data_IF_673302920820
#
_entry.id   IF_673302920820
#
_cell.length_a   1.000
_cell.length_b   1.000
_cell.length_c   1.000
_cell.angle_alpha   90.00
_cell.angle_beta   90.00
_cell.angle_gamma   90.00
#
_symmetry.space_group_name_H-M   'P 1'
#
loop_
_entity.id
_entity.type
_entity.pdbx_description
1 polymer ?
#
# COMPACT_ATOMS: atom_id res chain seq x y z
N UNK A 1 36.78 15.52 -34.10
CA UNK A 1 37.04 15.14 -33.32
C UNK A 1 37.17 15.59 -31.36
N UNK A 2 36.53 14.50 -30.98
CA UNK A 2 36.27 14.36 -29.04
C UNK A 2 37.86 15.03 -28.59
N UNK A 3 38.05 16.01 -27.75
CA UNK A 3 39.47 16.20 -27.07
C UNK A 3 39.29 15.40 -25.83
N UNK A 4 39.95 14.37 -25.81
CA UNK A 4 40.21 13.24 -24.67
C UNK A 4 41.34 13.53 -24.20
N UNK A 5 41.77 13.98 -23.02
CA UNK A 5 42.73 14.39 -21.95
C UNK A 5 43.00 13.09 -21.52
N UNK A 6 43.75 11.99 -21.69
CA UNK A 6 43.83 10.73 -20.89
C UNK A 6 45.57 10.78 -20.44
N UNK A 7 45.90 9.95 -19.30
CA UNK A 7 46.76 9.69 -18.58
C UNK A 7 48.01 9.03 -19.78
N UNK A 8 48.92 9.67 -19.86
CA UNK A 8 50.18 8.38 -20.41
C UNK A 8 50.43 7.33 -20.68
N UNK A 9 50.12 6.53 -21.87
CA UNK A 9 50.58 5.20 -21.48
C UNK A 9 49.11 4.17 -20.81
N UNK A 10 48.45 5.28 -20.56
CA UNK A 10 46.92 4.46 -20.25
C UNK A 10 46.30 3.54 -20.45
N UNK A 11 46.90 2.54 -21.82
CA UNK A 11 46.10 2.25 -22.86
C UNK A 11 47.35 0.74 -22.71
N UNK A 12 48.44 1.50 -21.92
CA UNK A 12 49.51 -0.16 -21.97
C UNK A 12 49.43 -0.73 -20.78
N UNK A 13 49.15 0.03 -19.73
CA UNK A 13 48.98 -0.60 -18.31
C UNK A 13 47.70 -0.55 -17.79
N UNK A 14 47.06 -1.80 -17.71
CA UNK A 14 45.43 -1.98 -16.82
C UNK A 14 45.49 -0.84 -15.57
N UNK A 15 46.45 -1.26 -14.72
CA UNK A 15 46.62 -0.03 -13.44
C UNK A 15 46.87 1.17 -13.68
N UNK A 16 47.05 1.55 -15.26
CA UNK A 16 46.44 3.43 -15.02
C UNK A 16 45.16 3.80 -15.65
N UNK A 17 44.48 4.56 -14.89
CA UNK A 17 42.85 4.84 -15.06
C UNK A 17 43.33 6.06 -17.06
N UNK A 18 42.27 6.44 -16.85
CA UNK A 18 42.27 7.41 -18.24
C UNK A 18 42.68 8.77 -17.59
N UNK A 19 41.98 8.79 -16.13
CA UNK A 19 42.22 10.16 -15.54
C UNK A 19 43.64 10.59 -16.33
N UNK A 20 43.65 12.31 -16.80
CA UNK A 20 44.90 13.02 -16.80
C UNK A 20 45.64 12.94 -15.69
N UNK A 21 47.11 12.83 -16.14
CA UNK A 21 47.89 13.49 -15.01
C UNK A 21 49.10 14.02 -15.85
N UNK A 22 49.69 14.94 -14.93
CA UNK A 22 50.45 15.79 -15.64
C UNK A 22 52.11 14.92 -16.17
N UNK A 23 52.41 14.49 -17.25
CA UNK A 23 53.75 13.81 -17.45
C UNK A 23 54.94 14.59 -16.92
N UNK A 24 55.54 13.92 -16.18
CA UNK A 24 56.54 14.40 -15.28
C UNK A 24 58.09 14.02 -16.16
N UNK A 25 58.02 12.77 -16.17
CA UNK A 25 59.31 11.97 -16.94
C UNK A 25 59.80 13.28 -17.90
N UNK A 26 61.11 12.98 -17.87
CA UNK A 26 62.20 14.05 -18.77
C UNK A 26 61.70 13.64 -20.15
N UNK A 27 62.21 12.07 -20.43
CA UNK A 27 61.84 11.28 -21.83
C UNK A 27 60.28 11.45 -21.89
N UNK A 28 59.56 11.97 -21.87
CA UNK A 28 58.29 11.65 -21.96
C UNK A 28 57.81 12.20 -23.17
N UNK A 29 57.25 11.47 -24.11
CA UNK A 29 56.83 12.13 -25.71
C UNK A 29 56.25 12.83 -25.06
N UNK A 30 54.45 12.62 -24.41
CA UNK A 30 53.52 13.31 -24.12
C UNK A 30 54.13 15.05 -23.75
N UNK A 31 54.96 14.68 -22.73
CA UNK A 31 55.84 16.05 -22.39
C UNK A 31 56.65 16.87 -22.93
N UNK A 32 57.52 16.36 -23.49
CA UNK A 32 57.70 16.35 -25.01
C UNK A 32 57.18 17.45 -26.56
N UNK A 33 55.38 17.30 -26.15
CA UNK A 33 54.49 17.48 -26.94
C UNK A 33 54.90 16.57 -28.52
N UNK A 34 55.28 15.40 -28.72
CA UNK A 34 55.91 14.73 -29.37
C UNK A 34 54.36 14.29 -30.56
N UNK A 35 54.04 14.48 -31.80
CA UNK A 35 53.15 13.59 -32.46
C UNK A 35 52.89 12.16 -32.08
N UNK A 36 51.78 11.51 -32.23
CA UNK A 36 51.18 10.32 -31.57
C UNK A 36 51.10 9.68 -30.16
N UNK A 37 51.47 10.88 -29.87
CA UNK A 37 51.43 10.55 -27.86
C UNK A 37 50.56 11.06 -27.24
N UNK A 38 49.60 11.12 -28.18
CA UNK A 38 47.98 12.34 -27.18
C UNK A 38 48.07 13.69 -26.47
N UNK A 39 47.15 14.33 -26.92
CA UNK A 39 47.01 15.77 -26.00
C UNK A 39 47.17 15.95 -24.90
N UNK A 40 48.37 17.17 -24.97
CA UNK A 40 48.67 17.55 -23.93
C UNK A 40 47.64 18.94 -22.82
N UNK A 41 47.09 18.60 -22.12
CA UNK A 41 46.19 20.07 -21.35
C UNK A 41 47.24 21.24 -21.52
N UNK A 42 46.21 22.40 -22.29
CA UNK A 42 46.93 23.32 -22.50
C UNK A 42 45.50 24.44 -22.00
N UNK A 43 45.93 25.95 -21.53
CA UNK A 43 44.51 26.83 -21.93
C UNK A 43 43.71 27.42 -23.02
N UNK A 44 44.47 27.06 -23.94
CA UNK A 44 43.54 26.92 -25.05
C UNK A 44 42.65 26.15 -25.64
N UNK A 45 42.95 24.89 -24.96
CA UNK A 45 42.05 23.94 -25.27
C UNK A 45 40.43 24.67 -24.59
N UNK A 46 40.37 25.25 -23.82
CA UNK A 46 39.12 25.86 -22.54
C UNK A 46 37.67 26.06 -24.09
N UNK A 47 36.66 26.27 -23.56
CA UNK A 47 35.36 26.34 -24.55
C UNK A 47 35.27 27.26 -23.47
N UNK A 48 34.28 28.03 -24.30
CA UNK A 48 33.25 29.24 -23.54
C UNK A 48 32.19 28.83 -23.01
N UNK A 49 31.82 29.59 -21.77
CA UNK A 49 30.83 29.65 -20.62
C UNK A 49 29.30 29.32 -21.31
N UNK A 50 28.89 28.10 -21.44
CA UNK A 50 27.45 27.89 -21.46
C UNK A 50 26.73 26.75 -20.32
N UNK A 51 25.63 27.67 -20.26
CA UNK A 51 25.06 28.38 -18.78
C UNK A 51 24.34 26.26 -19.03
N UNK A 52 24.72 25.97 -17.75
CA UNK A 52 24.28 24.48 -17.20
C UNK A 52 23.16 24.04 -16.87
N UNK A 53 22.40 23.35 -17.31
CA UNK A 53 21.26 22.79 -16.55
C UNK A 53 21.78 23.38 -14.48
N UNK A 54 20.52 23.61 -13.82
CA UNK A 54 20.21 23.38 -12.38
C UNK A 54 20.18 22.08 -12.00
N UNK A 55 20.57 21.62 -11.08
CA UNK A 55 20.78 20.28 -9.87
C UNK A 55 19.51 20.72 -8.92
N UNK A 56 18.20 20.36 -9.17
CA UNK A 56 17.39 20.43 -8.38
C UNK A 56 17.07 19.69 -6.87
N UNK A 57 17.13 19.74 -5.75
CA UNK A 57 17.15 18.66 -4.80
C UNK A 57 15.43 18.78 -3.67
N UNK A 58 14.87 20.28 -4.11
CA UNK A 58 13.73 20.78 -3.52
C UNK A 58 12.32 21.28 -4.47
N UNK A 59 11.27 21.76 -4.07
CA UNK A 59 10.82 22.51 -4.51
C UNK A 59 11.55 23.95 -5.20
N UNK A 60 11.72 24.84 -3.50
CA UNK A 60 12.08 26.17 -3.88
C UNK A 60 13.34 26.34 -5.00
N UNK A 61 14.06 24.63 -5.61
CA UNK A 61 14.82 24.89 -6.68
C UNK A 61 14.03 25.48 -7.60
N UNK A 62 13.35 25.38 -7.62
CA UNK A 62 12.20 25.37 -8.64
C UNK A 62 11.91 26.79 -9.39
N UNK A 63 12.12 27.66 -8.37
CA UNK A 63 12.22 28.88 -8.82
C UNK A 63 12.92 29.89 -9.70
N UNK A 64 14.15 29.20 -9.31
CA UNK A 64 15.45 30.17 -10.03
C UNK A 64 16.09 29.16 -11.17
N UNK A 65 15.63 29.03 -12.24
CA UNK A 65 15.83 27.91 -13.24
C UNK A 65 15.83 28.46 -14.70
N UNK A 66 17.00 28.78 -15.19
CA UNK A 66 16.60 29.89 -16.54
C UNK A 66 17.62 28.78 -17.69
N UNK A 67 17.87 27.36 -17.27
CA UNK A 67 18.43 26.81 -18.25
C UNK A 67 18.05 25.32 -18.45
N UNK A 68 16.92 25.02 -17.49
CA UNK A 68 16.38 23.73 -17.29
C UNK A 68 16.61 23.04 -16.31
N UNK A 69 16.16 21.65 -15.85
CA UNK A 69 16.79 21.04 -14.83
C UNK A 69 16.78 19.81 -14.86
N UNK A 70 17.81 19.13 -13.48
CA UNK A 70 18.36 18.17 -13.38
C UNK A 70 18.01 17.67 -12.13
N UNK A 71 17.07 16.35 -12.23
CA UNK A 71 16.57 16.06 -10.91
C UNK A 71 17.86 15.39 -9.87
N UNK A 72 17.99 16.01 -8.99
CA UNK A 72 18.82 14.67 -8.41
C UNK A 72 18.99 13.02 -8.18
N UNK A 73 20.22 12.59 -8.23
CA UNK A 73 20.23 11.58 -8.23
C UNK A 73 19.52 10.48 -6.66
N UNK A 74 19.16 11.59 -5.60
CA UNK A 74 18.66 11.16 -4.47
C UNK A 74 17.52 11.05 -4.37
N UNK A 75 17.00 11.97 -5.27
CA UNK A 75 15.26 12.22 -5.06
C UNK A 75 14.94 10.69 -5.66
N UNK A 76 13.74 10.15 -4.30
CA UNK A 76 12.74 9.06 -4.77
C UNK A 76 11.75 9.59 -5.83
N UNK A 77 10.98 8.10 -5.93
CA UNK A 77 10.23 8.46 -7.21
C UNK A 77 8.87 9.68 -6.69
N UNK A 78 8.24 9.49 -5.46
CA UNK A 78 6.94 10.35 -4.86
C UNK A 78 7.12 11.99 -4.77
N UNK A 79 8.83 12.52 -4.75
CA UNK A 79 8.74 13.49 -4.98
C UNK A 79 9.46 13.88 -5.93
N UNK A 80 9.99 12.86 -6.82
CA UNK A 80 10.47 12.90 -8.43
C UNK A 80 8.59 13.52 -8.96
N UNK A 81 7.95 12.63 -8.88
CA UNK A 81 6.64 13.26 -9.84
C UNK A 81 6.30 14.02 -9.18
N UNK A 82 5.77 14.80 -7.70
CA UNK A 82 5.52 16.48 -7.20
C UNK A 82 6.52 17.24 -8.32
N UNK A 83 7.77 16.96 -8.02
CA UNK A 83 8.38 18.03 -8.92
C UNK A 83 8.60 18.35 -10.28
N UNK A 84 7.93 16.99 -10.96
CA UNK A 84 7.71 16.63 -12.69
C UNK A 84 6.17 17.55 -12.88
N UNK A 85 5.31 17.48 -11.74
CA UNK A 85 3.96 18.31 -12.22
C UNK A 85 4.06 19.46 -11.78
N UNK A 86 4.93 20.62 -10.99
CA UNK A 86 5.77 21.64 -10.73
C UNK A 86 6.68 21.98 -11.49
N UNK A 87 7.38 21.35 -12.39
CA UNK A 87 8.55 22.10 -13.59
C UNK A 87 7.72 21.90 -14.74
N UNK A 88 6.46 21.07 -15.20
CA UNK A 88 5.56 20.77 -16.45
C UNK A 88 5.10 22.38 -16.12
N UNK A 89 4.14 22.69 -14.87
CA UNK A 89 3.20 23.85 -14.96
C UNK A 89 4.07 25.39 -14.97
N UNK A 90 5.02 25.10 -14.42
CA UNK A 90 6.26 26.21 -14.72
C UNK A 90 6.83 26.17 -16.19
N UNK A 91 6.13 25.12 -16.89
CA UNK A 91 7.53 25.57 -18.21
C UNK A 91 8.75 25.12 -18.54
N UNK A 92 9.50 24.17 -17.29
CA UNK A 92 10.88 23.98 -16.94
C UNK A 92 11.38 23.07 -18.04
N UNK A 93 12.42 22.61 -18.69
CA UNK A 93 12.50 21.60 -19.40
C UNK A 93 13.07 20.47 -18.40
N UNK A 94 12.72 19.60 -18.77
CA UNK A 94 13.88 18.55 -17.66
C UNK A 94 14.35 17.79 -18.44
N UNK A 95 16.13 17.51 -18.26
CA UNK A 95 16.94 16.81 -18.81
C UNK A 95 16.96 14.96 -18.52
N UNK A 96 16.76 14.55 -17.38
CA UNK A 96 16.49 13.36 -16.80
C UNK A 96 15.65 12.67 -17.18
N UNK A 97 15.13 12.64 -18.55
CA UNK A 97 13.87 12.06 -18.50
C UNK A 97 13.55 10.39 -17.99
N UNK A 98 14.49 9.94 -17.99
CA UNK A 98 14.50 7.94 -17.61
C UNK A 98 13.97 7.92 -16.08
N UNK A 99 14.42 9.14 -15.43
CA UNK A 99 14.46 8.71 -13.84
C UNK A 99 12.66 9.26 -13.98
N UNK A 100 11.91 10.24 -14.55
CA UNK A 100 10.53 10.84 -14.22
C UNK A 100 10.29 9.59 -15.31
N UNK A 101 10.34 8.70 -15.80
CA UNK A 101 9.79 7.38 -16.52
C UNK A 101 9.73 6.63 -15.59
N UNK A 102 10.31 6.35 -14.72
CA UNK A 102 10.70 5.41 -13.74
C UNK A 102 9.55 5.81 -12.53
N UNK A 103 9.90 6.90 -12.06
CA UNK A 103 8.70 7.33 -10.98
C UNK A 103 7.27 7.18 -11.59
N UNK A 104 6.76 7.63 -12.60
CA UNK A 104 5.62 7.19 -12.84
C UNK A 104 5.26 5.95 -12.83
N UNK A 105 6.22 5.38 -13.60
CA UNK A 105 5.92 3.49 -13.12
C UNK A 105 5.50 3.21 -11.98
N UNK A 106 6.56 3.59 -10.89
CA UNK A 106 6.14 3.41 -9.37
C UNK A 106 5.03 3.60 -9.36
N UNK A 107 4.56 5.08 -9.14
CA UNK A 107 3.51 5.49 -8.82
C UNK A 107 2.29 4.57 -9.41
N UNK A 108 1.97 4.62 -10.69
CA UNK A 108 0.64 3.81 -11.25
C UNK A 108 0.76 2.09 -10.48
N UNK A 109 1.98 1.73 -10.39
CA UNK A 109 2.04 0.64 -10.02
C UNK A 109 1.48 0.20 -8.21
N UNK A 110 2.00 1.82 -7.50
CA UNK A 110 0.86 1.79 -5.95
C UNK A 110 -0.71 2.03 -6.02
N UNK A 111 -0.71 2.82 -7.12
CA UNK A 111 -1.91 3.23 -7.73
C UNK A 111 -3.01 1.73 -7.57
N UNK A 112 -2.49 0.94 -8.16
CA UNK A 112 -2.82 -0.22 -8.62
C UNK A 112 -2.95 -1.22 -7.80
N UNK A 113 -1.91 -1.38 -6.99
CA UNK A 113 -2.07 -2.45 -5.69
C UNK A 113 -3.20 -1.87 -4.39
N UNK A 114 -3.21 -0.37 -4.52
CA UNK A 114 -3.89 0.30 -3.56
C UNK A 114 -5.03 0.17 -4.07
N UNK A 115 -5.72 0.16 -5.02
CA UNK A 115 -7.25 -0.14 -5.60
C UNK A 115 -7.07 -1.46 -5.60
N UNK A 116 -6.35 -2.51 -5.66
CA UNK A 116 -6.14 -4.11 -5.79
C UNK A 116 -6.52 -4.56 -4.50
N UNK A 117 -5.96 -3.84 -3.49
CA UNK A 117 -6.40 -3.97 -2.08
C UNK A 117 -7.88 -3.57 -1.33
N UNK A 118 -7.93 -2.00 -2.20
CA UNK A 118 -9.46 -1.83 -2.08
C UNK A 118 -10.46 -2.50 -2.71
N UNK A 119 -10.48 -3.29 -3.44
CA UNK A 119 -11.26 -4.07 -4.04
C UNK A 119 -11.24 -5.04 -3.50
N UNK A 120 -10.66 -6.08 -2.92
CA UNK A 120 -10.48 -7.20 -2.26
C UNK A 120 -11.14 -7.15 -0.71
N UNK A 121 -10.64 -5.93 -0.21
CA UNK A 121 -11.06 -5.23 0.88
C UNK A 121 -13.22 -5.22 1.15
N UNK A 122 -13.40 -4.76 -0.19
CA UNK A 122 -14.62 -4.54 -0.30
C UNK A 122 -15.34 -5.68 -0.83
N UNK A 123 -14.51 -6.49 -1.33
CA UNK A 123 -15.16 -7.95 -1.64
C UNK A 123 -15.25 -9.11 -0.38
N UNK A 124 -14.42 -9.01 0.44
CA UNK A 124 -14.82 -9.55 1.84
C UNK A 124 -15.35 -9.09 3.35
N UNK A 125 -16.55 -8.36 3.22
CA UNK A 125 -16.74 -8.21 4.15
C UNK A 125 -17.09 -9.54 5.34
N UNK A 126 -16.89 -9.67 6.17
CA UNK A 126 -16.48 -10.54 7.09
C UNK A 126 -17.72 -10.31 8.38
N UNK A 127 -17.99 -10.96 9.00
CA UNK A 127 -18.37 -11.25 10.60
C UNK A 127 -18.07 -12.31 11.38
N UNK A 128 -17.25 -12.17 12.29
CA UNK A 128 -16.72 -13.01 12.87
C UNK A 128 -17.81 -13.63 14.38
N UNK A 129 -17.86 -14.74 14.57
CA UNK A 129 -18.29 -15.57 15.38
C UNK A 129 -17.72 -16.21 16.58
N UNK A 130 -18.20 -16.55 17.73
CA UNK A 130 -17.59 -16.93 18.56
C UNK A 130 -17.99 -18.77 18.73
N UNK A 131 -17.10 -19.63 19.04
CA UNK A 131 -17.01 -20.90 18.55
C UNK A 131 -18.48 -21.53 19.39
N UNK A 132 -18.75 -21.13 20.74
CA UNK A 132 -19.94 -21.77 21.04
C UNK A 132 -21.32 -21.51 20.17
N UNK A 133 -21.05 -20.52 19.39
CA UNK A 133 -22.21 -19.75 18.50
C UNK A 133 -22.31 -20.27 17.05
N UNK A 134 -21.12 -21.11 16.71
CA UNK A 134 -21.20 -21.29 15.02
C UNK A 134 -21.67 -23.07 14.86
N UNK A 135 -22.10 -23.59 15.86
CA UNK A 135 -22.91 -25.20 15.54
C UNK A 135 -24.66 -24.42 15.44
N UNK A 136 -24.82 -23.19 16.07
CA UNK A 136 -26.18 -22.31 16.33
C UNK A 136 -26.78 -22.19 15.06
N UNK A 137 -25.60 -21.71 14.29
CA UNK A 137 -25.71 -21.17 12.82
C UNK A 137 -25.75 -21.88 11.90
N UNK A 138 -24.79 -22.98 12.02
CA UNK A 138 -24.49 -24.13 11.27
C UNK A 138 -25.66 -25.40 11.02
N UNK A 139 -26.49 -25.45 12.69
CA UNK A 139 -27.44 -27.01 13.00
C UNK A 139 -28.72 -26.37 12.90
N UNK A 140 -28.68 -25.04 13.33
CA UNK A 140 -30.12 -24.78 14.67
C UNK A 140 -30.41 -23.68 13.72
N UNK A 141 -30.36 -23.46 11.84
CA UNK A 141 -31.20 -22.50 11.76
C UNK A 141 -31.07 -20.80 11.85
N UNK A 142 -29.95 -20.60 12.90
CA UNK A 142 -30.26 -19.30 13.80
C UNK A 142 -30.39 -18.04 12.31
N UNK A 143 -31.55 -17.43 11.75
CA UNK A 143 -31.60 -16.33 11.13
C UNK A 143 -31.38 -14.44 11.19
N UNK A 144 -31.33 -14.48 12.78
CA UNK A 144 -31.23 -13.71 13.36
C UNK A 144 -29.85 -13.67 14.10
N UNK A 145 -29.51 -12.24 14.63
CA UNK A 145 -28.14 -11.87 15.57
C UNK A 145 -28.18 -10.36 15.62
N UNK A 146 -28.09 -10.28 17.11
CA UNK A 146 -28.04 -9.10 17.89
C UNK A 146 -26.33 -8.79 18.24
N UNK A 147 -26.22 -7.55 17.54
CA UNK A 147 -24.70 -7.20 17.74
C UNK A 147 -24.81 -5.63 18.59
N UNK A 148 -23.95 -5.20 19.63
CA UNK A 148 -23.84 -4.29 20.14
C UNK A 148 -23.20 -3.21 19.32
N UNK A 149 -22.28 -3.35 18.32
CA UNK A 149 -21.90 -2.62 17.10
C UNK A 149 -22.07 -2.72 16.37
N UNK A 150 -21.89 -1.45 14.93
CA UNK A 150 -22.31 -1.54 13.70
C UNK A 150 -21.12 -2.27 13.17
N UNK A 151 -21.40 -3.12 12.24
CA UNK A 151 -20.30 -3.72 11.00
C UNK A 151 -20.43 -3.01 9.79
N UNK A 152 -21.32 -1.75 9.49
CA UNK A 152 -21.34 -1.05 8.14
C UNK A 152 -21.67 -2.38 7.26
N UNK A 153 -23.19 -3.12 7.54
CA UNK A 153 -23.11 -4.39 6.37
C UNK A 153 -24.80 -3.32 6.12
N UNK A 154 -25.04 -3.80 4.45
CA UNK A 154 -26.46 -3.50 4.49
C UNK A 154 -27.52 -4.72 3.87
N UNK A 155 -29.08 -4.61 3.65
CA UNK A 155 -29.42 -5.30 3.16
C UNK A 155 -28.95 -5.43 1.60
N UNK A 156 -28.30 -6.66 1.05
CA UNK A 156 -28.52 -7.40 0.11
C UNK A 156 -26.59 -7.47 0.04
N UNK A 157 -26.22 -7.47 1.13
CA UNK A 157 -24.77 -7.61 1.09
C UNK A 157 -24.41 -9.48 1.46
N UNK A 158 -23.55 -9.82 0.49
CA UNK A 158 -22.74 -11.35 0.89
C UNK A 158 -21.53 -11.26 2.21
N UNK A 159 -21.83 -11.54 3.33
CA UNK A 159 -21.00 -11.45 4.30
C UNK A 159 -20.03 -12.87 4.51
N UNK A 160 -18.43 -13.24 4.20
CA UNK A 160 -18.36 -14.35 4.84
C UNK A 160 -18.64 -14.73 6.40
N UNK A 161 -18.74 -15.64 7.04
CA UNK A 161 -18.91 -15.89 8.47
C UNK A 161 -17.73 -16.79 9.09
N UNK A 162 -17.11 -16.01 9.89
CA UNK A 162 -15.78 -16.54 10.44
C UNK A 162 -15.66 -17.09 12.04
N UNK A 163 -15.08 -18.15 12.38
CA UNK A 163 -15.11 -18.52 13.93
C UNK A 163 -14.08 -17.04 14.30
N UNK A 164 -14.01 -16.27 15.01
CA UNK A 164 -13.05 -15.44 15.51
C UNK A 164 -11.91 -16.00 16.51
N UNK A 165 -12.33 -17.36 16.94
CA UNK A 165 -10.91 -18.02 17.42
C UNK A 165 -10.17 -18.68 16.64
N UNK A 166 -10.45 -19.50 15.37
CA UNK A 166 -10.27 -20.44 14.78
C UNK A 166 -9.60 -19.68 13.81
N UNK A 167 -10.63 -18.57 13.20
CA UNK A 167 -10.18 -17.86 11.87
C UNK A 167 -10.57 -18.22 10.73
N UNK A 168 -11.59 -19.15 10.54
CA UNK A 168 -11.81 -20.44 10.00
C UNK A 168 -13.15 -19.78 9.27
N UNK A 169 -12.94 -19.48 7.99
CA UNK A 169 -14.70 -19.30 7.35
C UNK A 169 -15.80 -20.57 7.58
N UNK A 170 -16.84 -20.33 7.98
CA UNK A 170 -17.59 -21.86 7.70
C UNK A 170 -18.90 -21.60 6.67
N UNK A 171 -19.03 -20.29 6.45
CA UNK A 171 -20.14 -20.05 5.12
C UNK A 171 -20.28 -18.82 5.08
N UNK A 172 -20.79 -18.49 4.02
CA UNK A 172 -21.37 -17.07 3.83
C UNK A 172 -23.21 -16.98 3.85
N UNK A 173 -23.27 -15.75 4.32
CA UNK A 173 -24.28 -15.31 4.51
C UNK A 173 -24.69 -13.92 3.82
N UNK A 174 -25.93 -13.90 3.39
CA UNK A 174 -26.58 -12.85 2.43
C UNK A 174 -27.50 -12.26 3.36
N UNK A 175 -27.22 -10.43 3.68
CA UNK A 175 -28.04 -10.19 4.56
C UNK A 175 -29.48 -9.88 3.79
N UNK A 176 -30.31 -9.73 4.77
CA UNK A 176 -31.66 -9.74 4.19
C UNK A 176 -32.35 -7.98 4.76
N UNK A 177 -32.11 -7.82 5.95
CA UNK A 177 -32.41 -6.71 6.91
C UNK A 177 -31.19 -5.99 7.39
N UNK A 178 -31.26 -5.37 8.25
CA UNK A 178 -30.61 -4.35 9.10
C UNK A 178 -31.47 -3.50 9.27
N UNK A 179 -31.62 -3.67 11.29
CA UNK A 179 -32.53 -2.99 11.86
C UNK A 179 -31.70 -2.40 12.82
N UNK A 180 -31.57 -0.99 13.49
CA UNK A 180 -31.33 -0.20 14.52
C UNK A 180 -32.16 -0.47 15.55
N UNK A 181 -32.14 -1.00 16.85
CA UNK A 181 -33.20 -1.03 17.81
C UNK A 181 -32.19 -0.75 19.29
N UNK A 182 -32.73 -0.19 20.81
CA UNK A 182 -32.17 -0.16 21.79
C UNK A 182 -32.58 -2.01 22.35
N UNK A 183 -31.22 -1.96 23.43
CA UNK A 183 -31.38 -3.44 23.79
C UNK A 183 -32.69 -3.78 24.92
N UNK A 184 -33.15 -2.83 25.28
CA UNK A 184 -34.65 -2.62 26.21
C UNK A 184 -35.87 -3.09 25.02
N UNK A 185 -35.68 -2.79 23.82
CA UNK A 185 -37.35 -2.84 22.98
C UNK A 185 -36.42 -4.14 21.82
N UNK A 186 -35.96 -5.39 22.30
CA UNK A 186 -35.34 -6.68 21.50
C UNK A 186 -36.66 -7.49 22.27
N UNK A 187 -37.01 -7.95 20.79
CA UNK A 187 -37.95 -9.23 20.65
C UNK A 187 -37.75 -10.72 22.31
N UNK A 188 -37.79 -10.57 22.97
CA UNK A 188 -37.38 -11.82 24.32
C UNK A 188 -37.78 -13.23 23.39
N UNK A 189 -38.55 -13.22 22.75
CA UNK A 189 -39.39 -14.87 22.40
C UNK A 189 -39.10 -14.53 20.91
N UNK A 190 -38.20 -14.09 20.15
CA UNK A 190 -38.20 -14.01 18.69
C UNK A 190 -37.36 -15.51 18.38
N UNK A 191 -38.64 -16.46 17.21
CA UNK A 191 -38.39 -17.62 16.46
C UNK A 191 -36.94 -17.37 15.60
N UNK A 192 -36.43 -16.23 15.66
CA UNK A 192 -35.48 -16.28 14.59
C UNK A 192 -34.37 -16.29 15.09
N UNK A 193 -33.86 -15.86 16.57
CA UNK A 193 -33.10 -16.31 17.76
C UNK A 193 -33.09 -17.78 18.18
N UNK A 194 -32.20 -18.34 18.70
CA UNK A 194 -31.78 -19.55 19.37
C UNK A 194 -32.13 -19.78 20.56
N UNK A 195 -31.80 -18.66 21.13
CA UNK A 195 -32.17 -18.26 22.86
C UNK A 195 -32.99 -17.55 22.85
N UNK A 196 -34.07 -17.76 23.51
CA UNK A 196 -35.51 -17.21 24.13
C UNK A 196 -35.01 -16.83 25.48
N UNK A 197 -34.71 -15.40 26.18
CA UNK A 197 -35.02 -15.14 27.55
C UNK A 197 -36.43 -15.41 28.08
N UNK A 198 -36.35 -15.02 29.63
CA UNK A 198 -37.59 -14.70 29.94
C UNK A 198 -37.79 -13.40 30.77
N UNK A 199 -36.89 -12.90 30.94
CA UNK A 199 -36.62 -11.75 31.30
C UNK A 199 -34.93 -11.03 30.44
N UNK A 200 -35.69 -9.37 30.32
CA UNK A 200 -34.56 -8.45 29.73
C UNK A 200 -33.41 -8.34 30.54
N UNK A 201 -33.25 -8.39 32.04
CA UNK A 201 -31.70 -8.68 32.76
C UNK A 201 -30.82 -9.90 32.62
N UNK A 202 -31.13 -10.90 32.08
CA UNK A 202 -30.66 -12.49 31.55
C UNK A 202 -30.60 -12.01 29.84
N UNK A 203 -30.80 -10.95 29.02
CA UNK A 203 -30.35 -10.74 27.76
C UNK A 203 -28.82 -10.66 28.39
N UNK A 204 -29.47 -8.80 28.91
CA UNK A 204 -28.24 -8.04 29.42
C UNK A 204 -26.99 -8.71 30.07
N UNK A 205 -27.47 -9.77 30.65
CA UNK A 205 -26.08 -10.89 31.68
C UNK A 205 -25.72 -11.16 30.12
N UNK A 206 -26.03 -11.91 29.42
CA UNK A 206 -26.04 -12.66 28.39
C UNK A 206 -24.52 -11.67 27.71
N UNK A 207 -24.86 -10.90 27.14
CA UNK A 207 -24.33 -9.32 26.43
C UNK A 207 -23.05 -9.01 27.24
N UNK A 208 -23.02 -8.96 28.27
CA UNK A 208 -22.23 -8.73 29.52
C UNK A 208 -21.20 -9.73 29.33
N UNK A 209 -21.42 -11.25 29.72
CA UNK A 209 -20.60 -12.29 29.29
C UNK A 209 -19.94 -12.48 28.02
N UNK A 210 -20.31 -11.93 27.29
CA UNK A 210 -19.49 -11.79 25.68
C UNK A 210 -18.87 -10.30 25.78
N UNK A 211 -18.85 -9.54 26.30
CA UNK A 211 -18.26 -8.17 26.29
C UNK A 211 -17.99 -7.31 27.75
N UNK A 212 -16.97 -7.98 28.43
CA UNK A 212 -17.13 -8.16 29.61
C UNK A 212 -16.18 -6.34 30.32
N UNK A 213 -15.89 -5.85 28.95
CA UNK A 213 -15.01 -4.72 28.95
C UNK A 213 -16.22 -3.35 28.56
N UNK A 214 -17.39 -3.81 28.22
CA UNK A 214 -18.61 -2.51 28.52
C UNK A 214 -19.92 -2.48 29.22
N UNK A 215 -20.42 -1.86 29.60
CA UNK A 215 -21.19 -1.40 30.73
C UNK A 215 -22.66 -1.47 29.79
N UNK A 216 -23.31 -2.42 29.51
CA UNK A 216 -24.54 -2.47 29.01
C UNK A 216 -26.04 -2.39 29.69
N UNK A 217 -26.66 -1.47 29.64
CA UNK A 217 -27.40 -1.18 29.57
C UNK A 217 -29.05 -0.80 28.83
N UNK A 218 -30.21 -0.81 29.33
CA UNK A 218 -31.51 -1.30 28.65
C UNK A 218 -30.99 0.12 27.38
N UNK A 219 -30.85 0.84 27.41
CA UNK A 219 -30.72 2.14 26.24
C UNK A 219 -29.53 2.03 25.46
N UNK A 220 -28.63 0.68 25.65
CA UNK A 220 -27.78 0.76 24.52
C UNK A 220 -27.90 0.40 23.29
N UNK A 221 -27.82 1.07 21.87
CA UNK A 221 -27.77 0.39 21.07
C UNK A 221 -27.43 -0.91 20.30
N UNK A 222 -28.42 -1.47 19.87
CA UNK A 222 -28.29 -2.99 19.66
C UNK A 222 -28.77 -3.06 17.77
N UNK A 223 -28.00 -3.47 17.26
CA UNK A 223 -27.90 -3.90 15.40
C UNK A 223 -28.51 -5.17 15.37
N UNK A 224 -29.72 -5.38 14.60
CA UNK A 224 -30.17 -6.52 14.12
C UNK A 224 -29.92 -6.88 12.92
N UNK A 225 -29.14 -7.44 12.68
CA UNK A 225 -28.92 -8.52 11.46
C UNK A 225 -29.98 -9.45 11.43
N UNK A 226 -30.53 -9.55 10.07
CA UNK A 226 -31.47 -11.16 9.64
C UNK A 226 -30.46 -11.20 8.51
N UNK A 227 -30.35 -12.55 8.01
CA UNK A 227 -29.12 -13.21 7.25
C UNK A 227 -30.27 -14.52 6.60
N UNK A 228 -29.75 -14.79 5.62
CA UNK A 228 -29.88 -16.26 5.00
C UNK A 228 -28.00 -17.09 4.38
N UNK A 229 -28.52 -18.38 5.22
CA UNK A 229 -27.18 -18.84 5.87
C UNK A 229 -26.94 -19.57 5.06
N UNK A 230 -25.34 -19.76 4.30
CA UNK A 230 -25.67 -20.81 3.17
C UNK A 230 -23.68 -21.53 3.91
N UNK A 231 -23.69 -22.71 3.98
CA UNK A 231 -22.47 -23.45 4.56
C UNK A 231 -21.17 -23.95 3.75
N UNK A 232 -20.05 -23.28 3.54
CA UNK A 232 -19.03 -23.93 3.02
C UNK A 232 -18.78 -25.18 3.44
N UNK A 233 -19.36 -26.26 2.27
CA UNK A 233 -19.17 -27.26 2.73
C UNK A 233 -18.67 -28.14 3.95
N UNK A 234 -19.84 -28.72 4.52
CA UNK A 234 -19.61 -29.74 5.47
C UNK A 234 -18.24 -30.19 5.59
N UNK A 235 -17.55 -30.49 6.51
CA UNK A 235 -16.65 -31.39 6.99
C UNK A 235 -17.46 -32.75 7.08
N UNK A 236 -17.13 -33.64 6.77
CA UNK A 236 -17.50 -35.02 6.38
C UNK A 236 -17.49 -35.19 7.79
N UNK A 237 -18.51 -35.52 8.53
CA UNK A 237 -18.87 -36.34 9.74
C UNK A 237 -18.09 -37.19 9.60
N UNK A 238 -16.75 -37.64 10.59
CA UNK A 238 -16.00 -38.55 11.20
C UNK A 238 -17.08 -39.65 11.79
N UNK A 239 -17.71 -40.66 10.89
CA UNK A 239 -18.34 -41.64 11.66
C UNK A 239 -17.37 -42.42 12.55
N UNK A 240 -17.41 -42.68 13.74
CA UNK A 240 -17.07 -43.14 14.77
C UNK A 240 -17.56 -44.77 14.74
N UNK A 241 -16.11 -45.27 14.61
CA UNK A 241 -16.22 -46.86 14.15
C UNK A 241 -16.62 -47.73 15.57
N UNK A 242 -17.55 -47.91 16.00
CA UNK A 242 -18.01 -48.56 17.19
C UNK A 242 -17.56 -50.31 16.98
#
# INVERSE_FOLDING_TARGET
>A
MSKKFKAQDYFRYPKLGKKWRKPRGLQSKLRLRKGGSGMHVAVGYGKRYTPQPLLVRCAKDLENCPNGVIFSSGLGSRKTAMLTLKAKEKGIRIFNMRKVKRAARLEAALKKRSAEKKKEAKIEKKMGFFEEVVPQVLEKGKTKTYRLRDHGLKAGDTVAFENTQKKEVFGHAKITNVEKTTVGKLDLKDPGHHRVYDKVDELVEAFKRHYPDKDVTTETDAWVYTYEFTPAKKPAAKKEKK
#
